data_IF_497360483784
#
_entry.id   IF_497360483784
#
_cell.length_a   1.000
_cell.length_b   1.000
_cell.length_c   1.000
_cell.angle_alpha   90.00
_cell.angle_beta   90.00
_cell.angle_gamma   90.00
#
_symmetry.space_group_name_H-M   'P 1'
#
loop_
_entity.id
_entity.type
_entity.pdbx_description
1 polymer ?
#
# COMPACT_ATOMS: atom_id res chain seq x y z
N UNK A 1 -59.16 -54.50 -88.96
CA UNK A 1 -58.58 -52.88 -89.09
C UNK A 1 -57.55 -52.39 -88.12
N UNK A 2 -56.85 -52.18 -88.48
CA UNK A 2 -55.45 -51.73 -87.11
C UNK A 2 -55.82 -50.65 -86.18
N UNK A 3 -55.99 -50.55 -84.91
CA UNK A 3 -55.51 -50.29 -83.92
C UNK A 3 -53.78 -49.78 -83.16
N UNK A 4 -53.11 -49.18 -83.22
CA UNK A 4 -51.85 -48.96 -83.13
C UNK A 4 -51.77 -48.95 -81.58
N UNK A 5 -50.57 -49.95 -81.46
CA UNK A 5 -49.44 -49.48 -80.16
C UNK A 5 -49.01 -48.19 -80.37
N UNK A 6 -48.95 -47.67 -79.22
CA UNK A 6 -47.98 -46.40 -78.71
C UNK A 6 -47.53 -47.08 -78.05
N UNK A 7 -46.54 -47.60 -77.60
CA UNK A 7 -45.38 -47.55 -76.46
C UNK A 7 -44.97 -46.20 -75.69
N UNK A 8 -44.95 -45.61 -75.04
CA UNK A 8 -44.98 -44.46 -74.19
C UNK A 8 -44.51 -44.67 -72.60
N UNK A 9 -43.23 -45.57 -72.51
CA UNK A 9 -42.69 -45.21 -71.37
C UNK A 9 -41.46 -44.91 -71.27
N UNK A 10 -41.18 -43.52 -70.96
CA UNK A 10 -40.37 -42.78 -70.50
C UNK A 10 -39.62 -43.08 -69.27
N UNK A 11 -38.76 -43.54 -68.66
CA UNK A 11 -37.92 -43.54 -67.47
C UNK A 11 -38.29 -41.95 -66.86
N UNK A 12 -38.84 -42.08 -65.64
CA UNK A 12 -38.94 -40.41 -64.85
C UNK A 12 -37.54 -41.10 -63.88
N UNK A 13 -36.49 -40.11 -64.31
CA UNK A 13 -35.34 -39.92 -63.71
C UNK A 13 -35.94 -39.19 -62.69
N UNK A 14 -35.98 -39.55 -61.56
CA UNK A 14 -36.39 -38.93 -59.73
C UNK A 14 -35.08 -38.69 -59.49
N UNK A 15 -34.42 -37.35 -60.22
CA UNK A 15 -33.02 -36.98 -59.08
C UNK A 15 -33.46 -36.66 -57.65
N UNK A 16 -32.58 -37.59 -57.07
CA UNK A 16 -32.34 -37.66 -55.60
C UNK A 16 -31.70 -36.47 -54.96
N UNK A 17 -32.47 -35.29 -55.33
CA UNK A 17 -32.18 -34.16 -54.56
C UNK A 17 -31.64 -34.32 -52.99
N UNK A 18 -30.71 -34.56 -52.55
CA UNK A 18 -30.19 -34.50 -51.20
C UNK A 18 -30.50 -33.53 -50.78
N UNK A 19 -31.53 -33.52 -50.05
CA UNK A 19 -31.77 -32.31 -48.86
C UNK A 19 -31.12 -32.44 -47.82
N UNK A 20 -29.69 -31.39 -47.72
CA UNK A 20 -28.60 -30.94 -47.38
C UNK A 20 -29.28 -30.52 -45.75
N UNK A 21 -29.67 -31.08 -44.70
CA UNK A 21 -30.07 -30.21 -43.43
C UNK A 21 -29.32 -29.06 -43.13
N UNK A 22 -30.00 -28.09 -43.03
CA UNK A 22 -29.70 -26.63 -42.48
C UNK A 22 -28.28 -26.91 -41.40
N UNK A 23 -27.24 -26.68 -41.61
CA UNK A 23 -26.45 -26.78 -40.68
C UNK A 23 -26.54 -25.23 -39.53
N UNK A 24 -26.76 -25.97 -38.23
CA UNK A 24 -27.76 -24.75 -37.94
C UNK A 24 -26.34 -24.03 -37.16
N UNK A 25 -26.24 -23.08 -36.89
CA UNK A 25 -25.08 -22.11 -36.73
C UNK A 25 -24.24 -22.34 -35.17
N UNK A 26 -23.07 -22.37 -34.95
CA UNK A 26 -22.24 -22.55 -33.37
C UNK A 26 -22.77 -21.89 -32.39
N UNK A 27 -23.18 -22.78 -31.85
CA UNK A 27 -24.41 -21.71 -30.39
C UNK A 27 -22.61 -21.37 -29.92
N UNK A 28 -22.87 -20.28 -29.38
CA UNK A 28 -21.93 -18.82 -28.79
C UNK A 28 -22.40 -18.86 -26.69
N UNK A 29 -21.34 -18.93 -26.09
CA UNK A 29 -21.19 -18.88 -25.00
C UNK A 29 -20.28 -17.60 -24.24
N UNK A 30 -20.86 -16.37 -23.32
CA UNK A 30 -19.78 -15.56 -22.74
C UNK A 30 -19.12 -15.87 -21.56
N UNK A 31 -17.76 -15.87 -21.35
CA UNK A 31 -16.75 -16.28 -20.60
C UNK A 31 -17.23 -15.32 -19.35
N UNK A 32 -17.88 -15.85 -18.03
CA UNK A 32 -18.18 -14.66 -16.80
C UNK A 32 -17.02 -13.98 -15.93
N UNK A 33 -15.61 -14.51 -16.55
CA UNK A 33 -14.38 -13.80 -16.18
C UNK A 33 -13.99 -12.79 -16.62
N UNK A 34 -14.08 -12.90 -18.13
CA UNK A 34 -13.14 -11.92 -18.94
C UNK A 34 -14.69 -11.13 -19.86
N UNK A 35 -15.54 -11.68 -20.03
CA UNK A 35 -16.77 -11.53 -21.01
C UNK A 35 -16.43 -12.22 -22.61
N UNK A 36 -15.28 -12.61 -22.73
CA UNK A 36 -15.09 -12.93 -24.36
C UNK A 36 -15.90 -14.51 -24.74
N UNK A 37 -16.55 -13.90 -26.15
CA UNK A 37 -17.57 -15.35 -26.41
C UNK A 37 -16.54 -16.22 -27.09
N UNK A 38 -17.53 -17.48 -26.91
CA UNK A 38 -16.28 -18.67 -26.84
C UNK A 38 -17.52 -19.93 -27.33
N UNK A 39 -16.42 -20.24 -28.65
CA UNK A 39 -17.50 -21.63 -29.39
C UNK A 39 -18.36 -22.89 -27.80
N UNK A 40 -19.75 -22.76 -27.94
CA UNK A 40 -20.19 -23.53 -27.14
C UNK A 40 -20.22 -24.75 -26.77
N UNK A 41 -19.75 -25.44 -25.01
CA UNK A 41 -19.37 -26.76 -25.41
C UNK A 41 -20.56 -26.94 -23.92
N UNK A 42 -21.01 -28.25 -23.86
CA UNK A 42 -22.05 -27.97 -22.50
C UNK A 42 -21.38 -28.09 -21.14
N UNK A 43 -20.05 -28.86 -21.11
CA UNK A 43 -19.00 -28.72 -20.06
C UNK A 43 -18.25 -27.45 -19.32
N UNK A 44 -18.49 -26.92 -21.00
CA UNK A 44 -17.13 -25.50 -21.01
C UNK A 44 -17.59 -23.80 -20.66
N UNK A 45 -17.92 -23.39 -19.56
CA UNK A 45 -18.21 -22.39 -19.04
C UNK A 45 -17.66 -20.92 -18.86
N UNK A 46 -16.14 -21.29 -19.33
CA UNK A 46 -14.75 -20.45 -19.73
C UNK A 46 -14.27 -21.04 -20.93
N UNK A 47 -13.87 -19.36 -21.57
CA UNK A 47 -13.09 -19.28 -22.60
C UNK A 47 -11.93 -20.43 -22.65
N UNK A 48 -11.21 -20.13 -21.32
CA UNK A 48 -9.85 -20.51 -21.20
C UNK A 48 -9.37 -21.07 -19.76
N UNK A 49 -8.34 -22.14 -19.86
CA UNK A 49 -8.07 -22.92 -18.14
C UNK A 49 -7.31 -21.76 -17.34
N UNK A 50 -7.15 -20.18 -18.15
CA UNK A 50 -6.63 -19.19 -16.99
C UNK A 50 -7.67 -18.52 -16.53
N UNK A 51 -8.74 -18.46 -17.44
CA UNK A 51 -10.22 -17.48 -16.71
C UNK A 51 -10.84 -18.59 -16.14
N UNK A 52 -11.04 -19.73 -15.91
CA UNK A 52 -11.23 -20.92 -15.16
C UNK A 52 -10.56 -20.89 -13.63
N UNK A 53 -9.52 -20.85 -13.99
CA UNK A 53 -8.49 -20.54 -12.54
C UNK A 53 -8.57 -19.26 -11.35
N UNK A 54 -8.69 -17.97 -12.31
CA UNK A 54 -8.92 -17.15 -12.02
C UNK A 54 -10.33 -16.63 -11.41
N UNK A 55 -11.35 -17.24 -11.97
CA UNK A 55 -12.64 -17.31 -11.21
C UNK A 55 -12.71 -18.02 -9.93
N UNK A 56 -11.74 -19.59 -10.03
CA UNK A 56 -12.01 -20.57 -8.75
C UNK A 56 -11.09 -19.46 -7.71
N UNK A 57 -10.10 -18.54 -7.59
CA UNK A 57 -9.26 -18.01 -7.33
C UNK A 57 -9.88 -16.64 -6.55
N UNK A 58 -10.78 -15.75 -7.64
CA UNK A 58 -11.50 -14.71 -7.13
C UNK A 58 -12.68 -15.91 -6.21
N UNK A 59 -13.36 -16.69 -6.48
CA UNK A 59 -14.73 -17.15 -5.57
C UNK A 59 -13.69 -17.45 -4.27
N UNK A 60 -12.43 -18.37 -4.02
CA UNK A 60 -11.76 -18.26 -3.14
C UNK A 60 -11.16 -17.36 -2.22
N UNK A 61 -11.01 -15.94 -2.49
CA UNK A 61 -10.51 -15.22 -2.07
C UNK A 61 -12.02 -14.30 -1.45
N UNK A 62 -12.78 -14.54 -1.78
CA UNK A 62 -14.09 -13.84 -1.61
C UNK A 62 -14.81 -14.72 -0.31
N UNK A 63 -14.59 -15.96 0.01
CA UNK A 63 -15.00 -17.29 0.97
C UNK A 63 -13.83 -16.91 1.85
N UNK A 64 -12.40 -16.61 1.53
CA UNK A 64 -11.65 -16.91 2.19
C UNK A 64 -10.38 -15.44 2.16
N UNK A 65 -11.16 -14.45 2.33
CA UNK A 65 -10.26 -13.25 1.99
C UNK A 65 -8.79 -13.62 3.05
N UNK A 66 -7.49 -13.31 2.42
CA UNK A 66 -6.28 -12.92 3.03
C UNK A 66 -6.21 -11.60 4.00
N UNK A 67 -6.97 -11.67 5.01
CA UNK A 67 -6.69 -10.92 6.10
C UNK A 67 -6.43 -11.72 7.27
N UNK A 68 -6.21 -10.28 8.26
CA UNK A 68 -5.66 -11.16 9.75
C UNK A 68 -6.87 -12.41 10.39
N UNK A 69 -7.92 -12.22 10.17
CA UNK A 69 -8.84 -13.06 10.73
C UNK A 69 -8.65 -14.49 10.01
N UNK A 70 -8.16 -14.56 8.69
CA UNK A 70 -8.42 -15.88 8.27
C UNK A 70 -6.91 -16.49 7.95
N UNK A 71 -5.84 -15.61 7.90
CA UNK A 71 -4.07 -15.61 7.91
C UNK A 71 -3.96 -15.81 8.73
N UNK A 72 -2.94 -16.44 9.53
CA UNK A 72 -2.28 -16.51 10.96
C UNK A 72 -1.00 -15.75 10.66
N UNK A 73 -0.51 -16.17 9.18
CA UNK A 73 0.34 -15.14 9.11
C UNK A 73 0.66 -13.30 8.82
N UNK A 74 -0.95 -12.93 8.17
CA UNK A 74 -0.80 -11.88 8.36
C UNK A 74 -1.33 -11.18 9.36
N UNK A 75 -2.19 -12.20 10.71
CA UNK A 75 -2.07 -11.60 11.57
C UNK A 75 -1.15 -11.33 12.80
N UNK A 76 0.13 -12.14 12.22
CA UNK A 76 1.45 -11.91 12.96
C UNK A 76 1.97 -10.74 12.40
N UNK A 77 2.05 -10.49 10.99
CA UNK A 77 2.51 -9.19 10.45
C UNK A 77 1.74 -8.13 11.20
N UNK A 78 0.52 -8.03 11.00
CA UNK A 78 -0.63 -6.92 11.36
C UNK A 78 -0.19 -6.78 12.86
N UNK A 79 0.38 -7.83 14.10
CA UNK A 79 0.78 -7.85 15.38
C UNK A 79 2.08 -6.70 15.58
N UNK A 80 3.02 -7.56 14.20
CA UNK A 80 4.21 -6.59 14.57
C UNK A 80 4.20 -5.20 14.60
N UNK A 81 3.33 -4.78 13.15
CA UNK A 81 3.55 -3.72 12.69
C UNK A 81 2.42 -2.77 13.53
N UNK A 82 1.65 -3.05 14.50
CA UNK A 82 1.40 -2.52 15.67
C UNK A 82 1.94 -2.42 16.96
N UNK A 83 2.58 -3.38 17.37
CA UNK A 83 3.41 -3.16 18.63
C UNK A 83 4.39 -2.35 17.79
N UNK A 84 5.01 -2.34 16.56
CA UNK A 84 6.32 -1.23 16.58
C UNK A 84 5.84 -0.04 16.26
N UNK A 85 4.64 0.15 16.42
CA UNK A 85 3.82 2.06 16.17
C UNK A 85 3.61 2.09 17.86
N UNK A 86 3.23 1.24 18.94
CA UNK A 86 3.16 1.50 19.97
C UNK A 86 4.40 1.55 20.56
N UNK A 87 5.44 1.14 20.30
CA UNK A 87 6.55 1.09 21.05
C UNK A 87 7.51 2.59 20.51
N UNK A 88 7.11 3.29 18.47
CA UNK A 88 7.18 4.46 18.82
C UNK A 88 6.45 5.26 19.29
N UNK A 89 5.25 5.20 19.50
CA UNK A 89 4.17 6.15 20.43
C UNK A 89 4.37 6.09 21.86
N UNK A 90 5.21 5.39 22.76
CA UNK A 90 5.96 5.41 23.99
C UNK A 90 6.92 6.31 24.13
N UNK A 91 8.02 5.68 22.41
CA UNK A 91 9.82 6.70 22.60
C UNK A 91 9.36 8.22 22.40
N UNK A 92 8.19 8.53 21.35
CA UNK A 92 7.60 10.02 21.74
C UNK A 92 6.99 10.44 22.99
N UNK A 93 5.95 9.69 24.05
CA UNK A 93 6.06 10.55 24.73
C UNK A 93 6.52 10.17 26.22
N UNK A 94 7.99 9.66 25.94
CA UNK A 94 9.03 9.30 27.13
C UNK A 94 9.56 10.56 26.89
N UNK A 95 10.26 11.15 25.77
CA UNK A 95 10.67 11.92 25.34
C UNK A 95 10.49 13.46 26.16
N UNK A 96 11.06 14.69 26.58
CA UNK A 96 10.77 15.39 27.18
C UNK A 96 10.29 16.18 25.73
N UNK A 97 9.18 17.47 26.15
CA UNK A 97 8.42 18.17 25.08
C UNK A 97 9.17 18.80 23.55
N UNK A 98 10.51 19.05 24.40
CA UNK A 98 11.29 19.75 23.07
C UNK A 98 12.08 18.84 22.49
N UNK A 99 11.69 17.95 22.84
CA UNK A 99 12.42 16.47 22.11
C UNK A 99 11.87 15.92 20.64
N UNK A 100 10.58 16.61 21.31
CA UNK A 100 9.63 15.28 20.80
C UNK A 100 9.16 15.56 19.11
N UNK A 101 9.52 16.68 18.90
CA UNK A 101 9.13 17.63 17.46
C UNK A 101 10.61 16.65 16.66
N UNK A 102 11.48 16.39 16.57
CA UNK A 102 13.01 16.45 16.15
C UNK A 102 12.96 14.88 16.15
N UNK A 103 12.11 14.07 16.75
CA UNK A 103 11.45 12.55 16.62
C UNK A 103 10.53 12.35 15.69
N UNK A 104 9.62 12.97 15.92
CA UNK A 104 8.72 13.04 14.38
C UNK A 104 9.28 13.24 13.33
N UNK A 105 10.30 14.20 13.29
CA UNK A 105 10.66 15.04 11.60
C UNK A 105 11.19 13.71 11.61
N UNK A 106 12.67 13.04 12.42
CA UNK A 106 13.34 11.86 12.07
C UNK A 106 12.35 10.88 11.45
N UNK A 107 11.36 10.16 12.00
CA UNK A 107 10.11 8.82 11.65
C UNK A 107 9.95 9.70 10.38
N UNK A 108 9.25 10.69 10.09
CA UNK A 108 8.86 11.45 8.84
C UNK A 108 10.01 11.27 7.82
N UNK A 109 11.37 11.57 7.48
CA UNK A 109 12.93 11.48 6.68
C UNK A 109 12.81 9.78 6.75
N UNK A 110 12.97 9.39 7.35
CA UNK A 110 13.22 7.53 7.77
C UNK A 110 12.03 7.47 6.47
N UNK A 111 10.83 7.40 6.83
CA UNK A 111 9.29 6.76 6.01
C UNK A 111 9.53 7.40 4.22
N UNK A 112 9.84 8.73 4.32
CA UNK A 112 10.01 9.79 3.25
C UNK A 112 11.28 8.68 2.08
N UNK A 113 12.51 8.95 2.83
CA UNK A 113 13.88 8.62 2.22
C UNK A 113 13.71 7.13 1.90
N UNK A 114 13.00 6.07 2.13
CA UNK A 114 12.85 4.92 2.16
C UNK A 114 13.36 4.17 2.69
N UNK A 115 14.27 4.61 3.40
CA UNK A 115 14.72 3.92 4.72
C UNK A 115 14.32 2.77 5.22
N UNK A 116 13.25 2.56 5.42
CA UNK A 116 12.65 1.96 6.31
C UNK A 116 10.91 2.19 5.90
N UNK A 117 10.51 0.85 4.94
CA UNK A 117 9.41 0.73 4.51
C UNK A 117 8.14 0.22 5.22
N UNK A 118 8.52 -0.44 6.45
CA UNK A 118 7.80 -0.66 7.81
C UNK A 118 7.00 0.44 8.26
N UNK A 119 8.39 1.70 8.21
CA UNK A 119 7.68 2.65 9.34
C UNK A 119 7.06 3.71 8.22
N UNK A 120 7.09 3.32 7.12
CA UNK A 120 6.06 4.35 6.04
C UNK A 120 4.62 3.86 6.17
N UNK A 121 4.50 2.19 5.97
CA UNK A 121 3.31 1.72 6.26
C UNK A 121 2.65 1.81 7.44
N UNK A 122 3.30 2.24 8.80
CA UNK A 122 2.75 2.39 9.63
C UNK A 122 1.98 3.86 9.91
N UNK A 123 3.04 4.60 9.16
CA UNK A 123 2.38 6.24 9.30
C UNK A 123 1.61 6.47 8.03
N UNK A 124 1.11 6.12 7.33
CA UNK A 124 -0.01 5.55 6.04
C UNK A 124 -0.88 4.56 6.49
N UNK A 125 -0.79 3.85 7.65
CA UNK A 125 -1.91 3.23 7.99
C UNK A 125 -3.06 3.95 8.32
N UNK A 126 -4.44 3.60 7.89
CA UNK A 126 -5.60 4.27 8.08
C UNK A 126 -6.25 4.08 9.86
N UNK A 127 -5.71 2.83 9.81
CA UNK A 127 -6.35 3.04 11.28
C UNK A 127 -5.46 3.39 12.23
N UNK A 128 -4.52 4.22 11.98
CA UNK A 128 -3.25 4.30 12.75
C UNK A 128 -3.80 6.19 12.35
N UNK A 129 -4.07 6.22 11.41
CA UNK A 129 -4.26 8.07 11.11
C UNK A 129 -5.43 8.40 11.87
N UNK A 130 -7.17 7.73 11.13
CA UNK A 130 -7.95 7.64 11.91
C UNK A 130 -8.84 6.79 13.20
N UNK A 131 -8.06 6.67 14.08
CA UNK A 131 -7.91 5.11 15.35
C UNK A 131 -9.72 5.68 15.56
N UNK A 132 -10.36 4.54 15.69
CA UNK A 132 -11.46 4.31 16.37
C UNK A 132 -10.92 4.93 18.51
N UNK A 133 -11.48 5.28 18.91
CA UNK A 133 -10.93 5.66 20.55
C UNK A 133 -11.67 4.31 20.75
N UNK A 134 -12.49 3.63 20.79
CA UNK A 134 -12.88 2.30 21.48
C UNK A 134 -11.36 1.71 21.32
N UNK A 135 -10.68 1.64 19.96
CA UNK A 135 -9.63 0.94 20.03
C UNK A 135 -8.39 1.12 20.86
N UNK A 136 -8.66 1.09 22.11
CA UNK A 136 -7.74 1.68 23.18
C UNK A 136 -6.61 1.08 22.63
N UNK A 137 -6.42 -0.22 22.35
CA UNK A 137 -4.61 -1.05 22.11
C UNK A 137 -4.04 -0.04 21.60
N UNK A 138 -3.97 0.59 20.67
CA UNK A 138 -3.97 1.49 19.54
C UNK A 138 -3.09 2.80 20.31
N UNK A 139 -3.13 3.16 20.96
CA UNK A 139 -3.10 4.04 21.67
C UNK A 139 -1.96 4.06 23.40
N UNK A 140 -0.63 5.11 23.31
CA UNK A 140 -0.07 4.44 24.26
C UNK A 140 -0.86 4.48 25.70
N UNK A 141 -0.41 3.60 26.86
CA UNK A 141 -1.14 3.24 27.77
C UNK A 141 -2.51 3.42 27.50
N UNK A 142 -3.05 2.70 27.02
CA UNK A 142 -4.38 2.70 26.71
C UNK A 142 -5.49 3.44 26.32
N UNK A 143 -5.08 4.90 26.87
CA UNK A 143 -5.34 6.36 26.98
C UNK A 143 -5.95 7.17 25.55
N UNK A 144 -6.62 7.11 24.86
CA UNK A 144 -7.52 7.37 23.64
C UNK A 144 -7.08 9.14 23.61
N UNK A 145 -7.98 9.16 25.01
CA UNK A 145 -8.13 10.87 25.34
C UNK A 145 -6.73 11.94 26.05
N UNK A 146 -5.58 11.49 26.22
CA UNK A 146 -4.37 11.89 26.81
C UNK A 146 -3.21 11.86 25.52
N UNK A 147 -3.11 10.92 25.14
CA UNK A 147 -2.66 10.35 23.94
C UNK A 147 -3.07 9.50 22.41
N UNK A 148 -2.21 10.63 21.53
CA UNK A 148 -2.40 10.21 20.62
C UNK A 148 -1.82 8.97 19.67
N UNK A 149 -1.95 8.37 18.43
CA UNK A 149 -0.87 7.67 17.94
C UNK A 149 -0.18 7.88 16.79
N UNK A 150 0.97 7.45 17.19
CA UNK A 150 2.62 8.24 16.62
C UNK A 150 1.92 8.60 15.05
N UNK A 151 0.78 7.66 14.09
CA UNK A 151 0.39 8.10 12.63
C UNK A 151 -0.27 9.86 12.78
N UNK A 152 -0.61 10.34 13.99
CA UNK A 152 -1.49 11.51 14.24
C UNK A 152 -0.74 12.09 14.42
N UNK A 153 0.48 11.90 15.17
CA UNK A 153 1.12 13.01 16.08
C UNK A 153 1.67 13.53 14.73
N UNK A 154 2.55 12.60 13.81
CA UNK A 154 3.27 13.14 12.47
C UNK A 154 2.44 13.77 11.84
N UNK A 155 0.65 13.18 11.34
CA UNK A 155 0.00 14.13 10.35
C UNK A 155 -0.17 15.43 10.89
N UNK A 156 -0.52 15.63 12.29
CA UNK A 156 -0.39 16.91 12.84
C UNK A 156 1.16 17.88 12.92
N UNK A 157 2.05 16.71 12.89
CA UNK A 157 3.32 17.58 12.92
C UNK A 157 3.53 18.18 11.34
N UNK A 158 3.22 17.43 10.26
CA UNK A 158 2.97 18.14 8.80
C UNK A 158 2.39 19.05 8.43
N UNK A 159 1.39 19.08 9.07
CA UNK A 159 0.01 20.41 8.72
C UNK A 159 0.81 21.51 9.47
N UNK A 160 1.47 21.62 10.76
CA UNK A 160 1.87 22.46 11.36
C UNK A 160 3.05 23.03 10.92
N UNK A 161 4.12 21.96 10.94
CA UNK A 161 5.46 22.49 9.87
C UNK A 161 5.67 22.93 8.76
N UNK A 162 6.55 23.42 8.66
CA UNK A 162 6.51 24.21 6.89
C UNK A 162 6.19 23.98 5.41
N UNK A 163 6.19 21.78 6.15
CA UNK A 163 5.81 21.18 4.68
C UNK A 163 4.33 21.86 4.15
N UNK A 164 3.25 22.41 5.42
CA UNK A 164 2.16 22.68 5.39
C UNK A 164 1.10 21.82 4.56
N UNK A 165 1.38 20.41 4.72
CA UNK A 165 0.71 19.61 3.96
C UNK A 165 0.26 18.32 5.11
N UNK A 166 -0.37 17.23 4.85
CA UNK A 166 -0.62 16.07 4.82
C UNK A 166 0.19 15.39 5.10
N UNK A 167 0.60 14.35 6.19
CA UNK A 167 1.52 13.45 6.28
C UNK A 167 1.66 12.45 4.53
N UNK A 168 0.28 11.85 4.19
CA UNK A 168 0.60 11.51 2.91
C UNK A 168 1.02 11.91 1.60
N UNK A 169 1.01 13.06 1.63
CA UNK A 169 1.67 13.87 0.37
C UNK A 169 3.21 14.11 0.76
N UNK A 170 3.65 14.38 2.29
CA UNK A 170 4.74 14.62 2.42
C UNK A 170 5.76 13.25 1.97
N UNK A 171 5.10 11.87 2.71
CA UNK A 171 5.83 10.84 2.93
C UNK A 171 6.17 9.59 1.44
N UNK A 172 4.88 10.47 0.47
CA UNK A 172 5.08 9.81 -0.88
C UNK A 172 6.00 11.20 -2.08
N UNK A 173 6.59 11.90 -0.82
CA UNK A 173 6.98 13.07 -2.13
C UNK A 173 6.49 14.05 -2.87
N UNK A 174 5.19 13.78 -2.92
CA UNK A 174 4.05 15.18 -3.54
C UNK A 174 4.33 16.25 -2.92
N UNK A 175 4.64 16.51 -1.50
CA UNK A 175 4.98 17.89 -1.09
C UNK A 175 6.46 18.63 -1.43
N UNK A 176 6.23 19.79 -1.33
CA UNK A 176 8.12 20.19 -1.59
C UNK A 176 8.43 20.50 -0.13
N UNK A 177 9.88 20.14 -0.29
CA UNK A 177 10.51 20.38 0.93
C UNK A 177 10.54 21.49 1.05
N UNK A 178 10.47 21.95 3.25
CA UNK A 178 10.48 22.97 3.52
C UNK A 178 11.73 23.98 3.28
N UNK A 179 11.33 25.25 3.11
CA UNK A 179 13.00 26.26 3.12
C UNK A 179 13.51 25.83 4.51
N UNK A 180 14.85 25.87 4.07
CA UNK A 180 15.96 25.20 5.04
C UNK A 180 16.18 26.71 5.95
N UNK A 181 15.73 27.01 5.74
CA UNK A 181 16.12 28.73 6.17
C UNK A 181 18.00 29.07 6.19
N UNK A 182 18.40 28.10 4.98
CA UNK A 182 19.71 28.36 4.97
C UNK A 182 19.52 29.64 4.04
N UNK A 183 20.90 30.66 4.47
CA UNK A 183 21.01 31.46 3.68
C UNK A 183 22.17 32.14 2.96
N UNK A 184 21.81 32.12 1.64
CA UNK A 184 22.83 31.60 0.43
C UNK A 184 23.80 33.19 0.52
N UNK A 185 24.97 32.59 -0.43
CA UNK A 185 26.65 33.75 -0.02
C UNK A 185 25.98 35.09 -0.69
N UNK A 186 24.86 35.08 -1.80
CA UNK A 186 24.47 36.29 -2.41
C UNK A 186 23.47 37.04 -1.33
N UNK A 187 23.33 36.88 0.10
CA UNK A 187 22.46 37.63 1.09
C UNK A 187 20.62 36.82 0.90
N UNK A 188 20.29 36.13 -0.23
CA UNK A 188 18.74 35.81 -0.45
C UNK A 188 18.99 34.68 0.38
N UNK A 189 17.18 35.13 1.09
CA UNK A 189 16.67 33.98 2.35
C UNK A 189 15.87 33.49 1.11
N UNK A 190 15.70 32.05 1.25
CA UNK A 190 14.70 31.07 0.30
C UNK A 190 13.10 31.37 0.94
N UNK A 191 13.15 32.06 0.60
CA UNK A 191 11.72 32.96 0.64
C UNK A 191 10.45 32.19 -0.25
N UNK A 192 9.85 31.14 0.60
CA UNK A 192 8.78 30.61 -0.19
C UNK A 192 7.85 31.27 -1.04
N UNK A 193 7.27 31.58 -1.79
CA UNK A 193 6.82 32.27 -2.87
C UNK A 193 5.27 32.54 -1.46
N UNK A 194 5.36 34.02 -1.10
CA UNK A 194 4.02 33.80 -0.53
C UNK A 194 2.98 33.28 -0.71
N UNK A 195 2.55 32.17 -0.08
CA UNK A 195 1.88 31.30 -0.19
C UNK A 195 0.46 31.62 -0.20
N UNK A 196 -0.30 32.19 -1.06
CA UNK A 196 -1.28 33.08 -1.12
C UNK A 196 -2.41 32.15 0.08
N UNK A 197 -2.54 33.44 0.58
CA UNK A 197 -3.95 32.50 2.43
C UNK A 197 -4.76 32.20 1.46
N UNK A 198 -5.04 30.46 1.94
CA UNK A 198 -6.13 29.59 1.55
C UNK A 198 -7.00 30.51 2.04
N UNK A 199 -7.73 31.47 1.01
CA UNK A 199 -9.39 31.48 1.54
C UNK A 199 -9.84 29.89 1.72
N UNK A 200 -10.88 29.89 3.02
CA UNK A 200 -11.26 28.86 2.51
C UNK A 200 -12.36 28.99 1.55
N UNK A 201 -12.65 29.09 0.64
CA UNK A 201 -13.41 29.81 -0.67
C UNK A 201 -14.06 28.29 -1.65
N UNK A 202 -13.45 27.03 -1.47
CA UNK A 202 -14.52 26.14 -2.15
C UNK A 202 -14.44 24.96 -1.43
N UNK A 203 -15.66 24.87 -0.73
CA UNK A 203 -16.39 23.88 -0.10
C UNK A 203 -17.59 23.37 -1.41
N UNK A 204 -17.15 22.46 -1.78
CA UNK A 204 -18.06 21.54 -2.42
C UNK A 204 -18.98 20.92 -1.61
N UNK A 205 -20.55 20.58 -1.82
CA UNK A 205 -21.48 20.47 -1.06
C UNK A 205 -21.99 19.34 -0.76
N UNK A 206 -20.89 18.35 -0.96
CA UNK A 206 -21.10 16.77 -0.23
C UNK A 206 -20.75 16.31 0.94
N UNK A 207 -20.26 16.76 1.80
CA UNK A 207 -19.81 16.41 3.35
C UNK A 207 -20.14 17.31 4.36
N UNK A 208 -21.28 17.74 4.13
CA UNK A 208 -21.67 18.15 5.77
C UNK A 208 -22.12 17.31 6.90
N UNK A 209 -21.34 15.88 7.18
CA UNK A 209 -22.07 15.13 7.71
C UNK A 209 -20.96 14.92 8.98
N UNK A 210 -19.45 15.17 8.34
CA UNK A 210 -18.05 14.67 8.87
C UNK A 210 -17.09 15.91 9.48
N UNK A 211 -17.41 17.24 9.04
CA UNK A 211 -16.88 18.45 9.54
C UNK A 211 -17.35 19.01 11.00
N UNK A 212 -18.80 18.63 11.58
CA UNK A 212 -19.09 18.85 12.73
C UNK A 212 -18.66 18.38 13.62
N UNK A 213 -18.12 17.02 14.07
CA UNK A 213 -17.10 16.48 14.50
C UNK A 213 -15.74 17.18 15.26
N UNK A 214 -15.46 17.71 13.46
CA UNK A 214 -14.04 18.61 13.91
C UNK A 214 -14.01 19.50 14.42
N UNK A 215 -14.80 20.70 14.71
CA UNK A 215 -15.10 21.92 14.71
C UNK A 215 -14.81 22.07 16.56
N UNK A 216 -15.67 21.25 16.95
CA UNK A 216 -15.65 21.41 18.68
C UNK A 216 -14.32 21.33 19.11
N UNK A 217 -13.37 20.24 18.56
CA UNK A 217 -11.90 20.35 19.18
C UNK A 217 -11.02 21.27 18.73
N UNK A 218 -11.68 22.11 18.46
CA UNK A 218 -9.97 23.59 18.16
C UNK A 218 -9.97 24.79 18.98
N UNK A 219 -10.69 24.56 20.42
CA UNK A 219 -10.13 25.51 21.59
C UNK A 219 -9.01 25.09 22.74
N UNK A 220 -8.19 23.99 22.15
CA UNK A 220 -6.93 23.45 22.75
C UNK A 220 -5.94 23.81 22.22
N UNK A 221 -4.74 23.88 22.82
CA UNK A 221 -3.46 24.54 22.36
C UNK A 221 -2.92 23.53 21.70
N UNK A 222 -2.71 23.00 20.04
CA UNK A 222 -2.74 21.40 19.86
C UNK A 222 -1.29 20.53 20.05
N UNK A 223 -0.56 21.46 21.34
CA UNK A 223 0.40 20.31 21.63
C UNK A 223 0.46 19.83 22.85
N UNK A 224 0.08 21.02 23.79
CA UNK A 224 -0.10 20.71 25.61
C UNK A 224 -1.61 21.86 25.56
N UNK A 225 -3.05 20.83 25.62
CA UNK A 225 -3.90 20.87 26.32
C UNK A 225 -3.68 20.94 28.12
N UNK A 226 -2.78 21.56 28.60
CA UNK A 226 -2.33 21.52 30.04
C UNK A 226 -2.97 23.02 30.44
N UNK A 227 -4.22 23.08 30.46
CA UNK A 227 -5.14 24.23 31.23
C UNK A 227 -6.08 24.09 32.21
N UNK A 228 -5.98 22.44 32.62
CA UNK A 228 -6.46 22.38 34.04
C UNK A 228 -5.35 21.77 34.59
N UNK A 229 -5.21 21.98 35.83
CA UNK A 229 -4.80 21.47 37.13
C UNK A 229 -5.93 20.87 37.51
N UNK A 230 -4.98 19.54 37.26
CA UNK A 230 -5.78 17.96 37.45
C UNK A 230 -4.90 17.54 38.92
N UNK A 231 -5.79 17.72 40.05
CA UNK A 231 -5.22 16.66 41.52
C UNK A 231 -5.44 15.27 41.20
N UNK A 232 -4.53 14.53 40.42
CA UNK A 232 -4.37 13.11 40.57
C UNK A 232 -3.52 13.28 41.74
N UNK A 233 -3.84 12.79 42.44
CA UNK A 233 -2.59 11.87 43.51
C UNK A 233 -1.90 10.72 42.82
N UNK A 234 -0.74 10.56 42.60
CA UNK A 234 -0.56 9.35 41.68
C UNK A 234 -0.89 8.04 42.72
N UNK A 235 -2.09 7.33 41.79
CA UNK A 235 -1.74 6.12 42.99
C UNK A 235 -0.66 5.43 42.72
N UNK A 236 -0.16 4.77 43.54
CA UNK A 236 0.86 3.56 43.56
C UNK A 236 0.47 2.26 42.35
N UNK A 237 1.13 2.68 41.51
CA UNK A 237 1.28 0.86 40.65
C UNK A 237 0.99 -0.07 40.77
N UNK A 238 0.26 -1.29 40.95
CA UNK A 238 0.61 -2.64 41.68
C UNK A 238 1.61 -3.34 40.73
N UNK A 239 2.69 -3.83 41.40
CA UNK A 239 4.70 -4.09 41.11
C UNK A 239 3.54 -5.02 39.64
N UNK A 240 3.96 -4.82 38.46
CA UNK A 240 3.72 -5.67 37.46
C UNK A 240 5.11 -6.36 37.25
N UNK A 241 5.40 -7.01 38.05
CA UNK A 241 6.60 -8.29 37.82
C UNK A 241 6.98 -8.55 36.59
N UNK A 242 8.30 -8.07 36.17
CA UNK A 242 9.08 -8.84 35.36
C UNK A 242 8.80 -9.73 34.77
N UNK A 243 8.43 -9.39 33.07
CA UNK A 243 8.03 -9.87 31.99
C UNK A 243 8.29 -8.87 30.75
N UNK A 244 9.31 -8.19 31.07
CA UNK A 244 9.50 -7.70 29.67
C UNK A 244 10.94 -6.98 29.38
N UNK A 245 12.31 -7.17 30.59
CA UNK A 245 13.58 -6.36 30.47
C UNK A 245 14.74 -7.05 29.34
N UNK A 246 14.08 -8.60 29.08
CA UNK A 246 15.26 -9.14 27.88
C UNK A 246 15.10 -9.26 26.53
N UNK A 247 13.87 -8.06 26.14
CA UNK A 247 13.50 -8.14 24.52
C UNK A 247 13.21 -7.13 24.18
N UNK A 248 13.39 -6.22 25.00
CA UNK A 248 13.32 -4.32 24.49
C UNK A 248 14.69 -4.01 24.43
N UNK A 249 15.87 -4.31 24.73
CA UNK A 249 17.22 -3.88 24.28
C UNK A 249 18.07 -4.40 23.00
N UNK A 250 17.21 -5.32 22.41
CA UNK A 250 17.41 -6.00 20.87
C UNK A 250 17.35 -5.16 19.72
N UNK A 251 15.77 -4.95 20.25
CA UNK A 251 15.62 -4.44 18.81
C UNK A 251 15.72 -2.80 19.39
N UNK A 252 16.13 -2.40 20.14
CA UNK A 252 16.34 -0.81 20.48
C UNK A 252 17.95 -0.71 19.80
N UNK A 253 18.94 -2.12 19.35
CA UNK A 253 20.21 -1.61 19.88
C UNK A 253 20.26 -2.10 17.69
N UNK A 254 19.31 -3.06 17.21
CA UNK A 254 18.85 -2.74 15.82
C UNK A 254 18.33 -1.29 15.43
N UNK A 255 17.44 -0.95 16.42
CA UNK A 255 16.87 0.54 15.55
C UNK A 255 18.04 1.65 15.22
N UNK A 256 19.03 1.44 16.71
CA UNK A 256 20.36 2.67 16.60
C UNK A 256 21.49 2.16 16.19
N UNK A 257 21.62 0.62 15.45
CA UNK A 257 22.62 -0.04 14.38
C UNK A 257 22.16 0.49 13.16
N UNK A 258 20.74 0.41 12.78
CA UNK A 258 20.50 1.14 11.10
C UNK A 258 20.43 2.53 11.29
N UNK A 259 20.50 2.80 12.48
CA UNK A 259 20.52 4.35 12.69
C UNK A 259 22.10 5.06 11.99
N UNK A 260 22.73 3.77 12.72
CA UNK A 260 24.32 4.49 12.69
C UNK A 260 24.82 4.56 11.62
N UNK A 261 24.51 2.93 10.67
CA UNK A 261 24.81 2.36 9.45
C UNK A 261 24.20 3.54 8.24
N UNK A 262 23.29 4.50 8.55
CA UNK A 262 22.34 5.03 7.77
C UNK A 262 23.34 6.28 7.90
N UNK A 263 23.68 7.02 8.90
CA UNK A 263 24.64 8.08 8.97
C UNK A 263 26.17 7.82 8.59
N UNK A 264 27.09 6.76 8.80
CA UNK A 264 27.86 6.82 8.11
C UNK A 264 27.89 6.37 6.81
N UNK A 265 26.78 5.94 5.87
CA UNK A 265 26.86 5.95 4.43
C UNK A 265 26.54 6.96 3.88
N UNK A 266 25.93 8.01 4.96
CA UNK A 266 25.48 9.88 3.69
C UNK A 266 26.74 10.69 4.12
N UNK A 267 27.71 10.03 5.56
CA UNK A 267 28.91 10.67 5.52
C UNK A 267 30.27 10.31 4.43
N UNK A 268 30.06 9.15 4.27
CA UNK A 268 30.77 8.48 3.01
C UNK A 268 30.54 9.37 1.55
N UNK A 269 29.45 9.08 1.50
CA UNK A 269 28.35 9.80 0.24
C UNK A 269 28.75 11.34 0.03
N UNK A 270 29.24 12.26 1.04
CA UNK A 270 29.75 13.63 1.35
C UNK A 270 30.72 13.55 1.11
N UNK A 271 31.58 12.57 0.88
CA UNK A 271 33.43 12.41 0.83
C UNK A 271 33.87 12.50 -0.67
N UNK A 272 32.88 12.14 -1.46
CA UNK A 272 33.38 12.02 -2.65
C UNK A 272 32.62 12.56 -4.09
N UNK A 273 32.79 14.22 -3.73
CA UNK A 273 32.52 14.82 -4.93
C UNK A 273 33.68 15.49 -5.03
N UNK A 274 34.80 15.05 -5.76
CA UNK A 274 35.76 16.20 -7.03
C UNK A 274 34.97 15.64 -8.28
N UNK A 275 34.51 16.57 -8.46
CA UNK A 275 33.73 16.47 -10.07
C UNK A 275 35.04 16.88 -10.70
N UNK A 276 35.29 15.47 -11.77
CA UNK A 276 35.87 15.55 -13.19
C UNK A 276 35.55 16.41 -13.96
N UNK A 277 36.11 16.87 -14.37
CA UNK A 277 35.82 18.38 -15.57
C UNK A 277 35.14 17.43 -16.51
N UNK A 278 33.74 17.78 -16.66
CA UNK A 278 33.02 17.91 -18.35
C UNK A 278 33.26 16.97 -19.30
N UNK A 279 32.33 16.40 -19.50
CA UNK A 279 32.44 14.94 -20.64
C UNK A 279 31.96 16.04 -22.14
N UNK A 280 31.99 15.91 -22.96
CA UNK A 280 31.82 15.72 -23.93
C UNK A 280 30.28 15.47 -24.67
N UNK A 281 29.56 16.42 -25.48
CA UNK A 281 28.12 16.28 -25.75
C UNK A 281 28.52 15.59 -27.08
N UNK A 282 28.00 14.00 -26.98
CA UNK A 282 27.76 13.10 -28.03
C UNK A 282 27.28 11.66 -27.71
N UNK A 283 26.47 11.38 -27.34
CA UNK A 283 25.55 10.13 -26.92
C UNK A 283 24.34 10.34 -27.77
N UNK A 284 24.27 9.48 -29.52
CA UNK A 284 23.05 9.06 -29.70
C UNK A 284 22.82 7.60 -29.19
N UNK A 285 21.55 8.15 -28.87
CA UNK A 285 20.24 6.85 -28.49
C UNK A 285 20.45 5.99 -29.65
N UNK A 286 20.73 4.65 -29.84
CA UNK A 286 20.58 3.77 -30.49
C UNK A 286 19.69 2.80 -30.01
N UNK A 287 18.36 2.65 -30.22
CA UNK A 287 17.17 1.57 -29.55
C UNK A 287 18.11 0.06 -29.79
N UNK A 288 18.10 -0.44 -28.87
CA UNK A 288 18.32 -1.90 -29.12
C UNK A 288 17.30 -2.61 -27.69
N UNK A 289 16.26 -3.31 -28.56
CA UNK A 289 15.55 -4.18 -27.22
C UNK A 289 16.12 -5.59 -27.48
N UNK A 290 16.70 -6.07 -26.27
CA UNK A 290 16.80 -7.53 -26.53
C UNK A 290 16.19 -8.63 -26.46
N UNK A 291 15.98 -9.44 -27.35
CA UNK A 291 15.12 -10.79 -27.68
C UNK A 291 14.82 -11.59 -26.35
N UNK A 292 14.02 -11.74 -26.05
CA UNK A 292 13.55 -12.97 -24.78
C UNK A 292 13.71 -14.19 -25.38
N UNK A 293 14.90 -14.55 -25.05
CA UNK A 293 14.87 -16.37 -24.88
C UNK A 293 13.81 -17.24 -24.04
N UNK A 294 12.99 -18.28 -25.00
CA UNK A 294 12.36 -18.71 -24.28
C UNK A 294 13.01 -19.89 -22.85
N UNK A 295 12.25 -19.92 -22.07
CA UNK A 295 12.30 -20.68 -20.95
C UNK A 295 11.29 -22.28 -21.49
N UNK A 296 12.33 -23.14 -22.00
CA UNK A 296 11.01 -24.31 -22.15
C UNK A 296 12.44 -25.25 -21.85
N UNK A 297 12.63 -25.85 -20.55
CA UNK A 297 13.11 -27.28 -20.19
C UNK A 297 13.59 -27.18 -18.34
N UNK A 298 13.22 -27.80 -17.62
CA UNK A 298 13.16 -28.60 -16.44
C UNK A 298 12.48 -28.87 -15.71
N UNK A 299 11.73 -29.58 -16.06
CA UNK A 299 11.36 -31.24 -15.05
C UNK A 299 11.33 -32.73 -15.71
N UNK A 300 12.39 -32.89 -14.60
CA UNK A 300 12.32 -34.24 -13.99
C UNK A 300 13.78 -34.45 -13.35
N UNK A 301 13.34 -34.47 -12.29
CA UNK A 301 14.23 -35.81 -11.21
C UNK A 301 13.89 -35.58 -10.04
N UNK A 302 12.99 -36.48 -9.12
CA UNK A 302 13.09 -36.78 -7.54
C UNK A 302 12.81 -38.03 -7.39
N UNK A 303 13.54 -39.23 -7.50
CA UNK A 303 13.06 -40.05 -6.94
C UNK A 303 14.43 -41.05 -6.87
N UNK A 304 14.51 -41.26 -5.17
CA UNK A 304 15.70 -42.23 -4.26
C UNK A 304 15.29 -41.69 -3.33
N UNK A 305 14.97 -42.05 -2.15
CA UNK A 305 15.40 -41.51 -0.96
C UNK A 305 15.31 -43.06 -0.43
N UNK A 306 16.44 -44.10 0.09
CA UNK A 306 16.85 -45.13 0.67
C UNK A 306 16.06 -45.00 2.44
N UNK A 307 15.69 -46.04 2.39
CA UNK A 307 15.04 -45.51 3.84
C UNK A 307 16.30 -47.10 4.48
N UNK A 308 16.97 -46.28 5.42
CA UNK A 308 17.81 -47.51 6.19
C UNK A 308 16.62 -48.17 7.88
N UNK A 309 17.14 -49.57 7.33
CA UNK A 309 16.68 -50.62 8.55
C UNK A 309 17.31 -50.26 9.75
#
# INVERSE_FOLDING_TARGET
MDVFKTDLSGPSVVDEVSREKPKTAPKQSVCPNCGTLFKYRSNKTYCSPKCRKNASKKRERINTPANAANSLTKAREQAEKFDLALRMAERLYSLPPFERLGYIETIIRLARDGHSPLVRDILLTPQLLLPNPEDKHLFHRRQPLSYCTISQAANRYCIWSPWANQLLAVVRGDAPEPPTGEVFSDGGVDDPEPRGHRSNGFRTSQTQGVDTLIKENRKVHPWYGLGNEYPYKLRPQPDLGIITEKCTETVFDEINKIVEVATAKATEAGQTMNLPDRPPSDWGYENSTPKAKSVDTLIKREDQIPLAA
#
